data_IF_079957936450
#
_entry.id   IF_079957936450
#
_cell.length_a   1.000
_cell.length_b   1.000
_cell.length_c   1.000
_cell.angle_alpha   90.00
_cell.angle_beta   90.00
_cell.angle_gamma   90.00
#
_symmetry.space_group_name_H-M   'P 1'
#
loop_
_entity.id
_entity.type
_entity.pdbx_description
1 polymer ?
#
# COMPACT_ATOMS: atom_id res chain seq x y z
N UNK A 1 -21.66 15.86 -37.20
CA UNK A 1 -20.66 16.28 -36.13
C UNK A 1 -19.47 15.53 -36.23
N UNK A 2 -18.27 15.62 -36.44
CA UNK A 2 -17.31 15.22 -36.22
C UNK A 2 -16.66 14.81 -35.22
N UNK A 3 -16.56 14.07 -34.65
CA UNK A 3 -15.93 13.32 -33.79
C UNK A 3 -14.33 13.50 -34.41
N UNK A 4 -13.56 15.16 -33.70
CA UNK A 4 -12.36 14.57 -33.45
C UNK A 4 -11.54 13.82 -32.93
N UNK A 5 -10.83 12.95 -33.81
CA UNK A 5 -10.16 12.35 -33.41
C UNK A 5 -8.91 12.25 -32.48
N UNK A 6 -9.10 13.21 -31.03
CA UNK A 6 -7.46 13.12 -30.72
C UNK A 6 -6.49 12.65 -31.05
N UNK A 7 -5.11 12.88 -32.12
CA UNK A 7 -4.08 12.00 -32.14
C UNK A 7 -3.41 12.12 -30.61
N UNK A 8 -3.95 10.52 -29.91
CA UNK A 8 -3.24 10.19 -28.98
C UNK A 8 -1.55 10.31 -29.99
N UNK A 9 -0.58 11.82 -28.96
CA UNK A 9 0.62 11.40 -29.23
C UNK A 9 1.32 9.67 -28.88
N UNK A 10 1.77 9.29 -29.84
CA UNK A 10 2.27 8.10 -30.05
C UNK A 10 3.74 8.65 -29.11
N UNK A 11 3.49 7.97 -27.48
CA UNK A 11 5.16 8.31 -26.71
C UNK A 11 5.79 7.15 -26.93
N UNK A 12 7.12 7.19 -27.39
CA UNK A 12 8.01 6.22 -27.25
C UNK A 12 7.30 4.75 -26.23
N UNK A 13 7.53 3.71 -26.54
CA UNK A 13 7.26 2.81 -25.74
C UNK A 13 8.66 2.58 -25.10
N UNK A 14 8.98 2.54 -24.17
CA UNK A 14 10.66 2.49 -23.57
C UNK A 14 10.14 1.00 -22.73
N UNK A 15 11.01 -0.02 -23.31
CA UNK A 15 11.45 -1.50 -22.60
C UNK A 15 11.91 -1.40 -21.19
N UNK A 16 12.29 -1.18 -19.96
CA UNK A 16 13.04 -1.24 -19.00
C UNK A 16 13.51 -2.67 -18.56
N UNK A 17 15.12 -2.33 -18.53
CA UNK A 17 15.46 -3.94 -18.31
C UNK A 17 16.64 -3.67 -16.89
N UNK A 18 16.88 -4.52 -16.35
CA UNK A 18 18.03 -4.97 -15.64
C UNK A 18 18.86 -5.57 -15.59
N UNK A 19 20.51 -5.72 -15.55
CA UNK A 19 20.96 -6.72 -16.17
C UNK A 19 21.96 -7.15 -14.63
N UNK A 20 22.08 -7.61 -14.36
CA UNK A 20 22.49 -8.86 -13.16
C UNK A 20 24.15 -8.94 -13.53
N UNK A 21 24.89 -8.23 -12.34
CA UNK A 21 26.49 -8.16 -13.07
C UNK A 21 26.77 -9.93 -12.96
N UNK A 22 26.58 -9.80 -11.65
CA UNK A 22 27.09 -11.24 -10.96
C UNK A 22 26.29 -12.56 -11.64
N UNK A 23 24.70 -12.49 -12.02
CA UNK A 23 24.59 -13.63 -12.42
C UNK A 23 24.47 -13.74 -14.29
N UNK A 24 24.96 -12.77 -14.88
CA UNK A 24 24.92 -12.07 -16.21
C UNK A 24 23.63 -12.51 -16.92
N UNK A 25 22.74 -12.12 -16.40
CA UNK A 25 21.24 -12.13 -16.33
C UNK A 25 20.50 -10.94 -16.82
N UNK A 26 19.77 -10.85 -17.73
CA UNK A 26 18.70 -9.93 -18.57
C UNK A 26 17.77 -9.99 -18.03
N UNK A 27 16.99 -9.35 -16.54
CA UNK A 27 15.35 -9.13 -16.72
C UNK A 27 14.41 -8.24 -17.47
N UNK A 28 13.87 -8.35 -18.28
CA UNK A 28 12.58 -7.42 -18.38
C UNK A 28 11.45 -6.99 -17.58
N UNK A 29 11.70 -5.60 -16.78
CA UNK A 29 10.42 -5.42 -16.10
C UNK A 29 9.39 -5.24 -16.70
N UNK A 30 9.45 -4.30 -18.12
CA UNK A 30 8.39 -4.00 -19.11
C UNK A 30 8.08 -4.25 -20.26
N UNK A 31 7.55 -5.42 -20.38
CA UNK A 31 7.90 -6.17 -22.09
C UNK A 31 6.49 -5.27 -23.04
N UNK A 32 5.52 -4.48 -21.81
CA UNK A 32 4.58 -3.78 -22.90
C UNK A 32 4.91 -2.19 -22.78
N UNK A 33 5.76 -1.69 -22.38
CA UNK A 33 5.86 -0.50 -22.21
C UNK A 33 4.44 0.19 -21.34
N UNK A 34 3.54 -0.45 -20.71
CA UNK A 34 2.42 0.34 -20.39
C UNK A 34 2.65 -0.22 -18.36
N UNK A 35 3.93 -0.70 -18.24
CA UNK A 35 3.87 -0.99 -16.54
C UNK A 35 4.65 -0.01 -16.00
N UNK A 36 4.03 0.30 -14.64
CA UNK A 36 4.78 1.03 -13.77
C UNK A 36 5.64 0.28 -12.72
N UNK A 37 6.72 0.74 -12.10
CA UNK A 37 7.85 0.02 -11.54
C UNK A 37 7.43 1.30 -10.36
N UNK A 38 7.40 -0.01 -8.91
CA UNK A 38 8.27 0.43 -7.43
C UNK A 38 8.95 0.05 -7.11
N UNK A 39 9.83 0.84 -6.97
CA UNK A 39 11.16 0.27 -6.26
C UNK A 39 10.69 0.23 -4.99
N UNK A 40 11.44 -0.64 -3.91
CA UNK A 40 11.46 -0.52 -2.57
C UNK A 40 12.39 0.39 -2.44
N UNK A 41 12.40 0.78 -1.20
CA UNK A 41 13.25 2.59 -0.46
C UNK A 41 14.69 2.15 -0.10
N UNK A 42 15.03 0.26 0.30
CA UNK A 42 16.74 0.33 0.91
C UNK A 42 17.35 0.29 -0.64
N UNK A 43 18.90 0.20 -0.40
CA UNK A 43 19.52 0.04 -1.34
C UNK A 43 19.74 -1.14 -2.04
N UNK A 44 19.74 -2.29 -1.48
CA UNK A 44 19.38 -3.58 -2.07
C UNK A 44 18.49 -4.27 -2.41
N UNK A 45 18.07 -4.06 -4.07
CA UNK A 45 17.26 -4.26 -4.81
C UNK A 45 17.10 -5.30 -5.56
N UNK A 46 17.06 -6.43 -4.46
CA UNK A 46 17.10 -8.10 -5.25
C UNK A 46 15.15 -7.84 -5.56
N UNK A 47 13.97 -7.05 -5.05
CA UNK A 47 13.11 -7.63 -5.90
C UNK A 47 12.30 -6.40 -6.18
N UNK A 48 11.17 -5.94 -6.99
CA UNK A 48 10.84 -4.86 -7.48
C UNK A 48 9.12 -5.33 -7.70
N UNK A 49 8.26 -4.32 -7.72
CA UNK A 49 6.66 -4.41 -7.88
C UNK A 49 6.46 -3.78 -9.67
N UNK A 50 5.83 -4.56 -10.16
CA UNK A 50 5.24 -3.61 -11.37
C UNK A 50 3.97 -4.08 -11.53
N UNK A 51 3.13 -2.96 -11.80
CA UNK A 51 1.71 -2.60 -12.23
C UNK A 51 1.09 -2.82 -13.34
N UNK A 52 0.58 -3.75 -13.90
CA UNK A 52 -0.23 -3.53 -15.17
C UNK A 52 -1.51 -3.19 -14.97
N UNK A 53 -1.64 -2.26 -16.01
CA UNK A 53 -3.28 -2.11 -15.88
C UNK A 53 -3.72 -2.55 -17.24
N UNK A 54 -3.25 -2.78 -17.97
CA UNK A 54 -4.05 -3.84 -19.50
C UNK A 54 -5.08 -4.39 -19.53
N UNK A 55 -5.47 -5.29 -18.35
CA UNK A 55 -6.92 -6.26 -18.39
C UNK A 55 -7.97 -4.91 -17.66
N UNK A 56 -7.56 -4.06 -17.61
CA UNK A 56 -8.79 -2.83 -17.23
C UNK A 56 -8.54 -1.71 -17.79
N UNK A 57 -8.17 -1.29 -19.41
CA UNK A 57 -8.45 -0.22 -19.74
C UNK A 57 -9.33 -0.18 -20.69
N UNK A 58 -10.38 -1.21 -20.67
CA UNK A 58 -11.37 -1.62 -21.31
C UNK A 58 -12.13 -0.49 -20.70
N UNK A 59 -12.14 -0.33 -19.74
CA UNK A 59 -12.81 0.76 -18.86
C UNK A 59 -12.35 1.95 -18.31
N UNK A 60 -11.61 2.66 -19.09
CA UNK A 60 -10.84 4.05 -19.06
C UNK A 60 -11.85 4.97 -18.71
N UNK A 61 -12.99 4.66 -20.06
CA UNK A 61 -13.85 5.89 -20.32
C UNK A 61 -15.23 5.88 -19.08
N UNK A 62 -14.72 4.67 -18.04
CA UNK A 62 -15.90 4.86 -16.89
C UNK A 62 -15.38 5.20 -15.57
N UNK A 63 -14.26 4.65 -15.53
CA UNK A 63 -13.48 4.95 -14.09
C UNK A 63 -12.12 6.37 -14.02
N UNK A 64 -12.30 6.81 -13.69
CA UNK A 64 -11.02 7.72 -13.32
C UNK A 64 -9.79 7.33 -12.40
N UNK A 65 -10.17 6.25 -11.47
CA UNK A 65 -9.00 5.27 -11.99
C UNK A 65 -8.86 3.85 -12.04
N UNK A 66 -8.13 3.14 -12.74
CA UNK A 66 -8.39 1.91 -13.26
C UNK A 66 -7.35 1.13 -12.07
N UNK A 67 -8.16 -0.07 -12.02
CA UNK A 67 -7.65 -1.07 -11.17
C UNK A 67 -6.33 -1.68 -11.97
N UNK A 68 -5.66 -2.53 -11.60
CA UNK A 68 -4.03 -3.08 -12.18
C UNK A 68 -4.10 -4.62 -11.38
N UNK A 69 -3.31 -5.08 -11.79
CA UNK A 69 -2.37 -6.40 -11.39
C UNK A 69 -1.02 -6.02 -10.83
N UNK A 70 -0.56 -6.49 -9.85
CA UNK A 70 0.64 -6.35 -9.23
C UNK A 70 1.29 -7.74 -9.11
N UNK A 71 2.71 -7.41 -10.04
CA UNK A 71 3.66 -8.50 -9.83
C UNK A 71 5.04 -8.21 -9.15
N UNK A 72 5.64 -9.14 -8.40
CA UNK A 72 6.76 -9.27 -7.82
C UNK A 72 7.56 -9.42 -8.95
N UNK A 73 9.29 -8.78 -8.75
CA UNK A 73 9.82 -9.32 -10.08
C UNK A 73 11.10 -9.35 -9.39
N UNK A 74 11.57 -10.49 -9.42
CA UNK A 74 13.34 -11.30 -8.97
C UNK A 74 14.27 -10.89 -10.05
N UNK A 75 15.04 -10.08 -9.26
CA UNK A 75 15.99 -10.02 -10.45
C UNK A 75 17.24 -10.46 -10.61
N UNK A 76 17.42 -11.33 -9.54
CA UNK A 76 18.44 -12.30 -9.29
C UNK A 76 18.49 -13.49 -10.18
N UNK A 77 17.35 -13.81 -9.98
CA UNK A 77 16.71 -15.10 -10.93
C UNK A 77 15.73 -15.03 -12.13
N UNK A 78 15.58 -13.46 -12.37
CA UNK A 78 14.99 -13.17 -13.57
C UNK A 78 13.28 -13.84 -13.69
N UNK A 79 12.73 -13.71 -13.01
CA UNK A 79 11.46 -14.63 -12.55
C UNK A 79 10.87 -12.99 -11.85
N UNK A 80 8.79 -13.62 -12.87
CA UNK A 80 7.94 -13.06 -11.98
C UNK A 80 6.72 -13.23 -11.33
N UNK A 81 6.42 -13.02 -10.51
CA UNK A 81 4.93 -13.95 -9.86
C UNK A 81 4.01 -12.84 -9.59
N UNK A 82 2.60 -13.21 -9.36
CA UNK A 82 1.34 -12.23 -8.84
C UNK A 82 1.71 -12.06 -7.45
N UNK A 83 1.87 -10.56 -7.06
CA UNK A 83 1.35 -10.39 -6.04
C UNK A 83 -0.11 -10.16 -6.04
N UNK A 84 -1.17 -10.12 -6.53
CA UNK A 84 -2.67 -10.03 -6.61
C UNK A 84 -3.28 -9.13 -7.84
N UNK A 85 -4.30 -9.42 -8.11
CA UNK A 85 -5.02 -9.12 -9.38
C UNK A 85 -5.90 -7.49 -8.64
N UNK A 86 -7.00 -7.10 -9.77
CA UNK A 86 -7.62 -6.05 -9.42
C UNK A 86 -7.74 -5.14 -8.02
N UNK A 87 -6.09 -5.15 -8.00
CA UNK A 87 -6.15 -3.65 -6.75
C UNK A 87 -6.59 -2.46 -7.07
N UNK A 88 -6.95 -1.38 -6.33
CA UNK A 88 -6.84 -0.26 -6.80
C UNK A 88 -6.61 0.71 -5.78
N UNK A 89 -5.53 0.14 -4.92
CA UNK A 89 -4.45 0.57 -3.99
C UNK A 89 -3.05 0.19 -4.22
N UNK A 90 -2.47 1.17 -4.07
CA UNK A 90 -0.61 0.57 -4.84
C UNK A 90 0.01 -0.35 -3.55
N UNK A 91 0.87 -1.27 -4.36
CA UNK A 91 1.65 -1.88 -2.79
C UNK A 91 2.54 -1.31 -2.25
N UNK A 92 2.46 -1.22 -0.96
CA UNK A 92 3.22 -0.28 -0.01
C UNK A 92 4.33 -1.27 -0.16
N UNK A 93 5.74 -1.25 0.41
CA UNK A 93 6.72 -1.61 0.75
C UNK A 93 7.30 -1.26 1.96
N UNK A 94 8.02 -2.29 2.92
CA UNK A 94 8.41 -1.59 4.06
C UNK A 94 9.56 -1.02 3.88
N UNK A 95 10.65 -0.34 5.00
CA UNK A 95 11.68 -0.23 4.31
C UNK A 95 12.78 -0.53 4.30
N UNK A 96 12.79 -2.03 5.01
CA UNK A 96 13.76 -3.31 4.65
C UNK A 96 14.16 -3.49 3.36
N UNK A 97 12.35 -3.77 2.29
CA UNK A 97 12.07 -4.52 1.27
C UNK A 97 12.13 -5.92 1.06
N UNK A 98 11.53 -6.10 2.28
CA UNK A 98 11.36 -7.71 2.83
C UNK A 98 9.94 -8.39 2.46
N UNK A 99 8.96 -6.94 3.07
CA UNK A 99 7.92 -7.28 2.97
C UNK A 99 6.77 -6.24 1.89
N UNK A 100 5.80 -6.82 1.13
CA UNK A 100 5.07 -5.68 0.61
C UNK A 100 3.76 -5.99 1.12
N UNK A 101 2.96 -4.92 1.58
CA UNK A 101 1.60 -4.62 1.90
C UNK A 101 0.83 -4.36 0.47
N UNK A 102 -0.24 -5.24 0.47
CA UNK A 102 -1.58 -4.82 -0.26
C UNK A 102 -3.02 -5.06 0.00
N UNK A 103 -3.92 -4.24 -0.30
CA UNK A 103 -5.22 -3.76 0.17
C UNK A 103 -6.05 -4.55 -1.27
N UNK A 104 -6.31 -5.37 -0.88
CA UNK A 104 -7.95 -6.02 -1.17
C UNK A 104 -9.17 -5.53 -1.26
N UNK A 105 -9.33 -4.48 -2.01
CA UNK A 105 -11.01 -4.09 -2.00
C UNK A 105 -12.13 -5.19 -2.32
N UNK A 106 -11.95 -6.21 -2.67
CA UNK A 106 -13.12 -6.83 -2.53
C UNK A 106 -13.14 -7.69 -1.14
N UNK A 107 -12.10 -7.88 -0.84
CA UNK A 107 -12.28 -8.44 0.34
C UNK A 107 -11.98 -8.12 2.07
N UNK A 108 -11.88 -6.13 1.94
CA UNK A 108 -11.94 -5.44 2.50
C UNK A 108 -10.61 -5.59 4.09
N UNK A 109 -9.64 -6.21 3.02
CA UNK A 109 -8.46 -6.75 3.85
C UNK A 109 -6.68 -6.22 3.44
N UNK A 110 -6.28 -6.01 4.38
CA UNK A 110 -4.81 -6.43 4.43
C UNK A 110 -4.20 -6.99 4.11
N UNK A 111 -3.24 -7.49 3.54
CA UNK A 111 -2.34 -8.68 3.39
C UNK A 111 -0.36 -8.20 3.51
N UNK A 112 0.02 -9.43 3.60
CA UNK A 112 1.31 -9.03 3.89
C UNK A 112 2.09 -10.41 3.05
N UNK A 113 2.66 -9.78 1.98
CA UNK A 113 4.15 -11.08 0.98
C UNK A 113 4.97 -10.66 1.76
N UNK A 114 5.47 -12.12 2.09
CA UNK A 114 7.11 -12.11 2.55
C UNK A 114 7.72 -12.69 0.92
N UNK A 115 8.49 -11.60 0.79
CA UNK A 115 9.23 -11.48 -0.58
C UNK A 115 10.24 -12.72 -0.50
N UNK A 116 11.00 -12.95 0.05
CA UNK A 116 12.14 -14.29 1.01
C UNK A 116 10.97 -15.19 0.59
N UNK A 117 9.91 -15.75 1.50
CA UNK A 117 9.54 -16.80 1.48
C UNK A 117 8.24 -17.13 0.82
N UNK A 118 7.74 -15.80 -0.05
CA UNK A 118 6.17 -16.03 -0.92
C UNK A 118 5.36 -16.08 -0.37
N UNK A 119 5.66 -16.29 1.23
CA UNK A 119 4.05 -16.41 1.74
C UNK A 119 3.38 -14.94 1.79
N UNK A 120 2.20 -15.42 1.71
CA UNK A 120 0.96 -14.31 2.07
C UNK A 120 0.61 -14.36 2.89
N UNK A 121 -0.08 -13.54 4.19
CA UNK A 121 -0.94 -13.84 5.06
C UNK A 121 -1.79 -12.19 5.33
N UNK A 122 -3.32 -12.40 5.78
CA UNK A 122 -4.17 -11.87 5.87
C UNK A 122 -3.55 -11.41 7.54
N UNK A 123 -3.18 -9.82 7.38
CA UNK A 123 -3.12 -9.05 8.79
C UNK A 123 -3.72 -8.20 9.27
N UNK A 124 -5.01 -8.01 9.05
CA UNK A 124 -6.15 -7.11 9.47
C UNK A 124 -7.28 -7.57 9.43
N UNK A 125 -7.65 -8.42 9.54
CA UNK A 125 -8.89 -9.65 9.45
C UNK A 125 -8.52 -9.91 11.16
N UNK A 126 -7.79 -9.68 12.04
CA UNK A 126 -7.69 -10.14 13.11
C UNK A 126 -8.18 -8.65 14.61
N UNK A 127 -7.94 -7.36 13.35
CA UNK A 127 -8.27 -6.34 14.27
C UNK A 127 -10.06 -5.97 14.80
N UNK A 128 -11.00 -6.59 13.85
CA UNK A 128 -12.08 -6.77 14.88
C UNK A 128 -13.09 -5.59 14.37
N UNK A 129 -11.83 -4.47 13.52
CA UNK A 129 -12.90 -3.47 13.46
C UNK A 129 -12.69 -3.15 11.91
N UNK A 130 -13.69 -2.41 11.02
CA UNK A 130 -13.28 -2.24 9.83
C UNK A 130 -11.71 -1.48 9.18
N UNK A 131 -11.06 -1.80 8.44
CA UNK A 131 -10.15 -0.84 8.05
C UNK A 131 -9.98 0.13 6.73
N UNK A 132 -11.40 -0.45 6.11
CA UNK A 132 -11.79 0.65 4.68
C UNK A 132 -12.97 1.30 5.44
N UNK A 133 -13.05 2.16 3.93
CA UNK A 133 -14.20 3.35 4.71
C UNK A 133 -15.53 2.97 4.64
N UNK A 134 -16.17 2.96 6.06
CA UNK A 134 -17.21 2.40 6.72
C UNK A 134 -18.58 3.05 5.79
N UNK A 135 -18.32 4.20 5.90
CA UNK A 135 -19.07 5.24 5.12
C UNK A 135 -19.09 5.71 3.99
N UNK A 136 -18.41 4.96 2.63
CA UNK A 136 -17.96 4.77 1.49
C UNK A 136 -19.33 4.64 0.68
N UNK A 137 -20.14 5.34 -0.11
CA UNK A 137 -20.99 5.28 -0.47
C UNK A 137 -21.26 5.41 -2.16
N UNK A 138 -20.15 5.45 -2.55
CA UNK A 138 -19.95 5.17 -3.80
C UNK A 138 -20.62 3.86 -4.59
N UNK A 139 -20.34 4.01 -6.22
CA UNK A 139 -20.47 2.65 -6.57
C UNK A 139 -18.99 1.24 -6.96
N UNK A 140 -18.31 2.38 -6.00
CA UNK A 140 -17.14 1.48 -6.24
C UNK A 140 -16.58 0.84 -5.10
N UNK A 141 -15.54 -0.32 -4.88
CA UNK A 141 -15.03 -1.01 -4.00
C UNK A 141 -14.50 0.23 -2.84
N UNK A 142 -15.25 -0.05 -1.89
CA UNK A 142 -14.53 0.94 -0.66
C UNK A 142 -12.74 1.11 -0.18
N UNK A 143 -12.34 2.35 -0.17
CA UNK A 143 -10.73 2.37 -0.34
C UNK A 143 -10.23 1.93 1.79
N UNK A 144 -9.07 1.46 1.74
CA UNK A 144 -9.03 1.71 3.05
C UNK A 144 -8.62 2.30 3.65
N UNK A 145 -8.86 2.71 4.96
CA UNK A 145 -8.52 3.88 6.21
C UNK A 145 -6.21 3.96 5.88
N UNK A 146 -5.99 3.31 5.12
CA UNK A 146 -4.59 3.26 4.87
C UNK A 146 -3.79 2.75 5.95
N UNK A 147 -2.21 2.84 6.28
CA UNK A 147 -0.98 2.28 6.84
C UNK A 147 -0.67 3.86 7.79
N UNK A 148 -0.71 3.59 8.96
CA UNK A 148 0.13 4.93 9.81
C UNK A 148 1.70 4.86 9.45
N UNK A 149 2.34 3.62 9.36
CA UNK A 149 3.72 3.70 8.94
C UNK A 149 3.97 1.95 9.57
N UNK A 150 5.92 2.30 9.65
CA UNK A 150 6.30 0.73 9.90
C UNK A 150 7.13 0.84 11.57
N UNK A 151 7.02 0.12 12.00
CA UNK A 151 8.43 0.02 12.94
C UNK A 151 9.37 0.25 12.64
N UNK A 152 10.48 0.69 13.23
CA UNK A 152 11.89 1.19 13.23
C UNK A 152 12.48 -0.13 12.84
N UNK A 153 12.46 -1.08 12.73
CA UNK A 153 12.97 -2.57 12.91
C UNK A 153 12.29 -3.54 11.69
N UNK A 154 11.16 -2.57 11.36
CA UNK A 154 10.54 -3.05 10.05
C UNK A 154 9.64 -4.37 10.51
N UNK A 155 9.50 -4.74 11.64
CA UNK A 155 8.89 -5.79 11.79
C UNK A 155 7.58 -5.54 12.35
N UNK A 156 6.74 -4.69 11.96
CA UNK A 156 5.71 -4.26 12.83
C UNK A 156 5.02 -2.96 11.72
N UNK A 157 3.70 -3.19 12.01
CA UNK A 157 3.19 -1.89 10.80
C UNK A 157 1.78 -1.77 11.85
N UNK A 158 1.51 -0.31 11.38
CA UNK A 158 0.37 0.33 11.93
C UNK A 158 -0.76 0.54 10.60
N UNK A 159 -1.95 0.05 11.17
CA UNK A 159 -2.82 -0.01 10.17
C UNK A 159 -4.25 0.80 11.00
N UNK A 160 -4.77 1.85 10.36
CA UNK A 160 -5.42 2.35 10.54
C UNK A 160 -7.05 1.71 10.26
N UNK A 161 -7.78 1.98 11.73
CA UNK A 161 -9.17 2.01 11.30
C UNK A 161 -10.05 3.39 11.18
N UNK A 162 -11.16 3.32 10.78
CA UNK A 162 -11.85 4.70 10.81
C UNK A 162 -11.49 5.79 11.95
N UNK A 163 -11.71 5.21 13.40
CA UNK A 163 -10.70 6.93 14.75
C UNK A 163 -9.28 6.06 14.97
N UNK A 164 -9.03 4.63 15.22
CA UNK A 164 -7.69 4.41 15.56
C UNK A 164 -6.43 3.74 15.06
N UNK A 165 -5.35 3.69 15.72
CA UNK A 165 -4.10 3.07 15.10
C UNK A 165 -4.26 1.49 15.77
N UNK A 166 -3.70 0.72 14.93
CA UNK A 166 -4.01 -0.94 15.56
C UNK A 166 -2.35 -1.06 14.62
N UNK A 167 -1.40 -1.94 16.07
CA UNK A 167 -0.10 -2.36 15.55
C UNK A 167 -0.35 -3.49 15.23
N UNK A 168 0.08 -4.22 14.22
CA UNK A 168 0.41 -5.56 13.93
C UNK A 168 2.05 -5.94 14.12
N UNK A 169 2.40 -7.41 14.25
CA UNK A 169 3.08 -7.93 14.34
C UNK A 169 3.68 -8.74 12.96
N UNK A 170 3.76 -8.34 12.17
CA UNK A 170 4.02 -9.59 10.57
C UNK A 170 4.60 -10.89 10.80
N UNK A 171 5.46 -11.25 11.63
CA UNK A 171 5.93 -12.85 12.09
C UNK A 171 4.62 -13.38 12.67
N UNK A 172 3.00 -12.42 13.52
CA UNK A 172 2.37 -12.93 14.02
C UNK A 172 1.35 -12.25 14.60
N UNK A 173 0.60 -11.90 12.79
CA UNK A 173 -0.70 -11.19 13.54
C UNK A 173 -1.29 -11.14 14.18
N UNK A 174 -1.98 -12.33 15.05
CA UNK A 174 -2.21 -12.60 16.10
C UNK A 174 -1.78 -11.56 17.31
N UNK A 175 -0.51 -11.53 17.11
CA UNK A 175 -0.37 -10.29 18.32
C UNK A 175 -0.42 -9.07 17.53
N UNK A 176 -1.41 -8.68 18.05
CA UNK A 176 -2.01 -6.80 17.64
C UNK A 176 -2.37 -6.24 18.78
N UNK A 177 -1.90 -4.50 18.63
CA UNK A 177 -2.57 -4.22 20.02
C UNK A 177 -2.94 -2.41 19.50
N UNK A 178 -4.04 -1.86 19.77
CA UNK A 178 -4.26 -0.86 19.41
C UNK A 178 -3.24 0.45 20.52
N UNK A 179 -2.76 0.90 19.70
CA UNK A 179 -1.94 1.94 20.11
C UNK A 179 -2.37 3.36 20.59
N UNK A 180 -3.50 3.51 20.38
CA UNK A 180 -4.82 4.87 20.90
C UNK A 180 -5.35 4.17 21.84
N UNK A 181 -5.03 3.01 22.05
CA UNK A 181 -5.87 1.95 23.30
C UNK A 181 -7.96 2.58 23.04
N UNK A 182 -7.66 2.99 22.10
CA UNK A 182 -9.40 2.82 21.63
C UNK A 182 -10.04 3.90 21.57
N UNK A 183 -8.93 4.86 22.12
CA UNK A 183 -9.73 6.25 22.84
C UNK A 183 -10.50 7.20 21.32
N UNK A 184 -9.95 7.30 20.53
CA UNK A 184 -10.84 7.34 19.06
C UNK A 184 -12.14 7.04 18.95
N UNK A 185 -12.29 5.54 18.85
CA UNK A 185 -13.58 5.38 18.61
C UNK A 185 -14.23 5.32 20.14
N UNK A 186 -13.99 5.18 21.00
CA UNK A 186 -14.88 5.91 22.31
C UNK A 186 -15.26 7.11 22.19
N UNK A 187 -14.23 8.08 21.70
CA UNK A 187 -14.58 9.90 21.88
C UNK A 187 -15.08 10.27 20.41
N UNK A 188 -15.61 9.63 19.44
CA UNK A 188 -15.76 9.72 18.02
C UNK A 188 -14.51 10.73 17.41
N UNK A 189 -12.97 10.43 17.75
CA UNK A 189 -12.16 11.40 17.51
C UNK A 189 -11.05 10.46 16.33
N UNK A 190 -10.97 10.95 15.09
CA UNK A 190 -10.13 10.64 14.47
C UNK A 190 -8.62 10.82 14.17
N UNK A 191 -7.89 9.50 14.99
CA UNK A 191 -6.64 9.73 15.26
C UNK A 191 -5.76 9.15 13.61
N UNK A 192 -4.84 10.50 13.36
CA UNK A 192 -3.62 9.62 12.48
C UNK A 192 -2.61 10.82 12.74
N UNK A 193 -1.43 10.10 12.48
CA UNK A 193 0.07 10.18 12.29
C UNK A 193 0.42 11.48 11.47
N UNK A 194 0.77 12.19 12.17
CA UNK A 194 1.44 13.45 11.53
C UNK A 194 2.58 13.56 10.27
N UNK A 195 2.31 13.15 8.98
CA UNK A 195 3.54 13.01 8.05
C UNK A 195 4.33 14.70 8.20
N UNK A 196 5.83 14.29 8.27
CA UNK A 196 6.35 15.51 8.02
C UNK A 196 7.13 15.55 6.50
N UNK A 197 6.76 16.64 5.75
CA UNK A 197 7.48 16.82 4.48
C UNK A 197 7.19 15.28 3.56
N UNK A 198 5.77 14.95 3.32
CA UNK A 198 5.07 13.67 2.74
C UNK A 198 5.75 12.31 3.10
N UNK A 199 7.01 12.23 3.68
CA UNK A 199 7.88 11.21 3.98
C UNK A 199 6.90 10.48 5.25
N UNK A 200 7.00 9.02 4.86
CA UNK A 200 6.40 8.13 6.02
C UNK A 200 7.38 8.05 7.01
N UNK A 201 7.40 8.96 8.12
CA UNK A 201 7.73 8.95 9.65
C UNK A 201 7.37 7.26 10.02
N UNK A 202 8.70 6.90 10.57
CA UNK A 202 8.47 5.32 11.10
C UNK A 202 7.66 5.68 12.29
N UNK A 203 6.73 4.44 12.44
CA UNK A 203 5.87 4.56 13.84
C UNK A 203 6.49 4.07 14.71
N UNK A 204 6.95 5.30 15.68
CA UNK A 204 7.42 4.92 17.35
C UNK A 204 6.82 4.57 18.41
N UNK A 205 7.34 3.15 18.39
CA UNK A 205 6.78 1.94 19.28
C UNK A 205 7.21 2.68 20.93
N UNK A 206 7.82 2.90 20.90
CA UNK A 206 8.49 3.23 22.69
C UNK A 206 9.04 4.69 22.98
N UNK A 207 8.40 5.70 21.91
CA UNK A 207 8.61 7.16 22.07
C UNK A 207 7.16 7.80 21.71
N UNK A 208 7.23 8.81 21.94
CA UNK A 208 5.91 9.94 21.42
C UNK A 208 6.04 10.54 20.03
N UNK A 209 4.63 10.16 19.44
CA UNK A 209 4.08 10.06 17.87
C UNK A 209 3.41 11.18 18.18
N UNK A 210 3.44 12.29 17.00
CA UNK A 210 2.59 13.68 16.86
C UNK A 210 1.21 12.67 15.78
N UNK A 211 0.59 12.96 16.28
CA UNK A 211 -0.75 12.89 15.74
C UNK A 211 -1.55 14.20 15.62
N UNK A 212 -2.32 13.89 14.72
CA UNK A 212 -3.35 15.09 14.26
C UNK A 212 -4.70 14.37 14.78
N UNK A 213 -5.45 15.19 15.65
CA UNK A 213 -6.95 14.28 15.74
C UNK A 213 -7.74 15.29 15.32
N UNK A 214 -9.13 14.74 14.78
CA UNK A 214 -10.36 15.34 14.60
C UNK A 214 -11.25 14.75 15.21
N UNK A 215 -12.33 16.04 15.46
CA UNK A 215 -13.32 15.49 16.22
C UNK A 215 -14.74 15.54 14.82
N UNK A 216 -15.03 14.08 15.21
CA UNK A 216 -16.10 13.68 14.12
C UNK A 216 -17.53 14.74 13.86
N UNK A 217 -17.49 14.95 15.38
CA UNK A 217 -18.75 15.94 15.40
C UNK A 217 -19.03 17.29 15.14
N UNK A 218 -17.97 17.70 16.07
CA UNK A 218 -17.63 19.33 15.55
C UNK A 218 -16.58 19.86 14.73
N UNK A 219 -15.68 18.85 14.34
CA UNK A 219 -15.01 18.89 12.76
C UNK A 219 -13.72 19.69 13.11
N UNK A 220 -13.30 19.95 14.89
CA UNK A 220 -12.52 20.65 15.40
C UNK A 220 -11.49 19.61 15.03
N UNK A 221 -10.05 20.32 14.79
CA UNK A 221 -8.78 19.69 15.06
C UNK A 221 -8.09 20.06 15.62
N UNK A 222 -6.87 19.19 16.12
CA UNK A 222 -5.45 19.54 16.32
C UNK A 222 -4.53 18.55 16.83
N UNK A 223 -3.12 18.97 17.00
CA UNK A 223 -1.76 18.26 16.77
C UNK A 223 -1.97 18.04 18.41
N UNK A 224 -1.58 17.04 18.82
CA UNK A 224 -1.22 16.15 20.13
C UNK A 224 0.15 15.08 19.72
N UNK A 225 0.74 15.15 21.37
CA UNK A 225 1.68 14.01 21.60
C UNK A 225 0.73 12.27 21.78
N UNK A 226 1.30 11.54 21.37
CA UNK A 226 0.88 10.21 21.45
C UNK A 226 1.94 9.65 22.45
N UNK A 227 1.82 9.18 23.72
CA UNK A 227 2.87 8.32 23.86
C UNK A 227 2.11 7.18 24.73
#
# INVERSE_FOLDING_TARGET
SRLEKTNKSHQPSYSRYTYSLSSRKMCCFDSIGNRQVIQPPCSNHHYFITIDKTPYLKYEDRKENLNFDAYLIDIHNATSRPIAQNLTELPIWDPTGRYILFYRADQKTWYCLDCLTGMTVDISSCIGFPVYDEIHDLPSSAPSYGIAGWSEDGTRVGIYDRYDIWVIDLNNPQKKYSLTRGYGRKNKKIIRLCKINFVTENLKLHTTNRVKIIDEENKQEGIYLLS
#
